data_IF_172764302113
#
_entry.id   IF_172764302113
#
_cell.length_a   1.000
_cell.length_b   1.000
_cell.length_c   1.000
_cell.angle_alpha   90.00
_cell.angle_beta   90.00
_cell.angle_gamma   90.00
#
_symmetry.space_group_name_H-M   'P 1'
#
loop_
_entity.id
_entity.type
_entity.pdbx_description
1 polymer ?
#
# COMPACT_ATOMS: atom_id res chain seq x y z
N UNK A 1 6.66 23.09 31.02
CA UNK A 1 6.20 23.00 29.37
C UNK A 1 6.03 21.60 28.40
N UNK A 2 4.62 21.02 28.80
CA UNK A 2 4.46 19.97 28.16
C UNK A 2 4.80 20.37 26.74
N UNK A 3 5.80 19.95 26.13
CA UNK A 3 6.34 19.69 24.35
C UNK A 3 5.30 18.75 24.49
N UNK A 4 4.07 19.43 23.71
CA UNK A 4 3.32 17.98 23.13
C UNK A 4 4.67 17.36 21.98
N UNK A 5 4.72 16.49 21.78
CA UNK A 5 5.04 15.64 20.96
C UNK A 5 4.64 15.71 20.01
N UNK A 6 5.61 15.82 18.51
CA UNK A 6 4.89 15.97 17.43
C UNK A 6 5.07 14.82 16.73
N UNK A 7 3.66 14.53 16.37
CA UNK A 7 2.82 13.22 15.50
C UNK A 7 3.29 13.26 13.62
N UNK A 8 3.18 12.54 13.66
CA UNK A 8 3.49 12.54 11.89
C UNK A 8 2.51 11.27 11.55
N UNK A 9 1.28 11.76 10.67
CA UNK A 9 0.30 11.02 10.46
C UNK A 9 0.10 10.51 8.90
N UNK A 10 0.91 9.54 8.39
CA UNK A 10 0.63 8.85 7.00
C UNK A 10 -0.63 7.61 6.84
N UNK A 11 -1.25 8.24 5.29
CA UNK A 11 -2.76 6.96 5.27
C UNK A 11 -1.90 5.70 4.57
N UNK A 12 -2.89 4.73 4.35
CA UNK A 12 -2.33 3.23 3.81
C UNK A 12 -3.16 3.76 2.11
N UNK A 13 -1.97 3.66 1.12
CA UNK A 13 -2.50 3.21 0.05
C UNK A 13 -2.94 2.45 -0.71
N UNK A 14 -3.30 1.95 -1.64
CA UNK A 14 -3.58 0.51 -2.16
C UNK A 14 -3.25 0.70 -3.87
N UNK A 15 -2.04 -0.10 -4.41
CA UNK A 15 -1.56 -0.16 -5.55
C UNK A 15 -2.88 -0.27 -6.23
N UNK A 16 -3.24 0.42 -7.55
CA UNK A 16 -3.82 0.44 -8.79
C UNK A 16 -2.88 -0.51 -9.50
N UNK A 17 -2.16 0.04 -9.91
CA UNK A 17 -0.55 -0.62 -10.71
C UNK A 17 0.31 -1.01 -9.28
N UNK A 18 0.38 -2.67 -9.59
CA UNK A 18 1.04 -3.53 -8.39
C UNK A 18 2.28 -3.19 -8.53
N UNK A 19 3.05 -3.52 -7.75
CA UNK A 19 4.31 -3.43 -7.05
C UNK A 19 4.59 -4.56 -6.98
N UNK A 20 5.06 -6.02 -7.97
CA UNK A 20 5.42 -7.07 -7.71
C UNK A 20 6.62 -7.99 -8.11
N UNK A 21 7.94 -6.97 -7.14
CA UNK A 21 9.48 -7.85 -7.45
C UNK A 21 10.21 -7.21 -7.39
N UNK A 22 11.23 -7.18 -6.44
CA UNK A 22 12.80 -6.69 -6.31
C UNK A 22 13.62 -6.93 -7.37
N UNK A 23 14.13 -5.48 -8.00
CA UNK A 23 15.52 -5.61 -8.45
C UNK A 23 16.64 -5.73 -7.51
N UNK A 24 16.27 -5.19 -6.39
CA UNK A 24 16.92 -5.39 -5.83
C UNK A 24 16.80 -5.47 -3.95
N UNK A 25 16.94 -6.41 -3.42
CA UNK A 25 16.30 -6.25 -1.90
C UNK A 25 16.40 -5.96 -0.92
N UNK A 26 18.29 -5.44 -1.04
CA UNK A 26 18.81 -4.29 0.38
C UNK A 26 18.01 -3.11 0.17
N UNK A 27 17.77 -2.50 -1.15
CA UNK A 27 17.38 -0.81 -1.55
C UNK A 27 15.85 -1.15 -1.81
N UNK A 28 15.16 -2.02 -2.25
CA UNK A 28 13.63 -2.24 -1.95
C UNK A 28 13.45 -1.74 -3.21
N UNK A 29 14.99 -1.44 -4.53
CA UNK A 29 13.94 -1.59 -5.64
C UNK A 29 13.35 -2.17 -6.30
N UNK A 30 12.37 -1.83 -6.69
CA UNK A 30 10.99 -2.58 -7.40
C UNK A 30 11.39 -3.07 -9.10
N UNK A 31 11.30 -3.84 -9.89
CA UNK A 31 11.07 -4.29 -11.01
C UNK A 31 10.39 -3.80 -11.69
N UNK A 32 9.44 -2.91 -11.45
CA UNK A 32 7.91 -2.62 -12.35
C UNK A 32 7.42 -0.89 -11.17
N UNK A 33 7.63 0.36 -12.22
CA UNK A 33 6.74 1.19 -11.40
C UNK A 33 5.18 0.81 -11.04
N UNK A 34 4.50 1.57 -10.40
CA UNK A 34 3.35 1.00 -9.85
C UNK A 34 2.53 2.63 -9.54
N UNK A 35 1.24 2.63 -9.28
CA UNK A 35 0.35 3.77 -8.91
C UNK A 35 -0.50 3.68 -7.80
N UNK A 36 -1.10 4.38 -6.69
CA UNK A 36 -1.82 3.79 -5.85
C UNK A 36 -2.72 4.57 -5.85
N UNK A 37 -3.73 4.68 -4.85
CA UNK A 37 -4.69 5.88 -4.81
C UNK A 37 -4.81 5.68 -3.31
N UNK A 38 -4.34 6.73 -2.42
CA UNK A 38 -3.92 6.74 -1.05
C UNK A 38 -5.56 6.81 0.02
N UNK A 39 -5.64 6.52 0.77
CA UNK A 39 -6.76 6.26 1.20
C UNK A 39 -7.18 7.51 2.86
N UNK A 40 -8.38 7.76 2.58
CA UNK A 40 -8.83 8.62 3.82
C UNK A 40 -8.89 8.03 5.55
N UNK A 41 -9.53 6.77 5.36
CA UNK A 41 -9.73 5.92 6.49
C UNK A 41 -8.91 5.56 7.68
N UNK A 42 -7.74 4.84 6.52
CA UNK A 42 -6.96 3.89 7.27
C UNK A 42 -5.57 4.62 7.12
N UNK A 43 -4.55 4.79 8.37
CA UNK A 43 -3.74 5.79 8.68
C UNK A 43 -2.66 5.16 9.84
N UNK A 44 -1.51 5.34 9.79
CA UNK A 44 -0.86 5.61 10.95
C UNK A 44 -0.14 6.76 11.79
N UNK A 45 -0.10 6.71 13.08
CA UNK A 45 0.32 8.04 13.50
C UNK A 45 1.52 7.68 14.11
N UNK A 46 2.37 8.28 13.93
CA UNK A 46 3.91 8.44 15.05
C UNK A 46 4.62 9.39 15.25
N UNK A 47 5.20 9.51 16.59
CA UNK A 47 5.90 10.57 17.41
C UNK A 47 7.41 9.50 17.77
N UNK A 48 8.10 10.13 17.46
CA UNK A 48 9.83 9.61 18.49
C UNK A 48 10.00 11.14 19.14
N UNK A 49 10.94 10.45 20.34
CA UNK A 49 11.73 11.52 21.26
C UNK A 49 13.19 10.52 21.47
N UNK A 50 13.84 11.36 22.24
CA UNK A 50 15.08 10.79 22.12
C UNK A 50 15.22 10.17 23.58
N UNK A 51 15.96 8.78 23.88
CA UNK A 51 15.85 7.84 24.46
C UNK A 51 17.32 7.39 24.70
N UNK A 52 17.43 6.33 25.60
CA UNK A 52 19.20 5.67 26.50
C UNK A 52 18.99 4.50 24.85
N UNK A 53 18.26 4.12 24.22
CA UNK A 53 18.31 3.08 23.47
C UNK A 53 16.94 2.88 23.04
N UNK A 54 16.71 2.23 21.35
CA UNK A 54 16.03 2.14 20.52
C UNK A 54 14.45 1.51 21.03
N UNK A 55 13.57 2.06 21.30
CA UNK A 55 12.51 1.46 21.66
C UNK A 55 11.24 1.43 20.78
N UNK A 56 10.06 0.74 20.36
CA UNK A 56 9.08 0.42 20.25
C UNK A 56 8.07 0.27 20.80
N UNK A 57 7.06 1.22 20.53
CA UNK A 57 5.47 1.07 21.15
C UNK A 57 4.66 1.23 20.19
N UNK A 58 3.90 0.12 19.80
CA UNK A 58 2.53 0.24 18.92
C UNK A 58 1.42 -0.24 19.37
N UNK A 59 0.20 1.00 19.59
CA UNK A 59 -0.96 1.10 20.51
C UNK A 59 -0.95 0.49 21.81
N UNK A 60 -0.10 1.43 22.49
CA UNK A 60 0.11 0.96 23.81
C UNK A 60 1.36 -0.09 24.68
N UNK A 61 1.33 -0.64 23.55
CA UNK A 61 2.46 -2.29 23.66
C UNK A 61 3.34 -2.16 23.44
N UNK A 62 4.56 -2.69 23.90
CA UNK A 62 5.65 -3.20 23.81
C UNK A 62 5.69 -3.82 22.46
N UNK A 63 6.16 -4.07 21.30
CA UNK A 63 6.29 -5.00 20.86
C UNK A 63 7.68 -5.69 19.97
N UNK A 64 7.55 -6.25 19.04
CA UNK A 64 9.05 -6.95 18.75
C UNK A 64 9.19 -5.98 17.59
N UNK A 65 10.71 -5.08 17.62
CA UNK A 65 11.01 -3.55 17.40
C UNK A 65 11.96 -4.23 15.99
N UNK A 66 12.46 -5.10 15.65
CA UNK A 66 13.93 -5.63 15.01
C UNK A 66 13.36 -4.88 13.75
N UNK A 67 12.21 -4.72 13.07
CA UNK A 67 12.32 -4.42 11.52
C UNK A 67 12.30 -2.96 12.08
N UNK A 68 11.80 -2.41 12.99
CA UNK A 68 11.74 -0.85 12.99
C UNK A 68 13.49 -0.09 13.34
N UNK A 69 13.71 -0.92 14.16
CA UNK A 69 15.36 -1.02 14.53
C UNK A 69 16.61 -1.07 13.43
N UNK A 70 16.03 -2.21 12.46
CA UNK A 70 16.79 -2.13 11.55
C UNK A 70 16.38 -0.63 10.46
N UNK A 71 15.30 -0.34 10.25
CA UNK A 71 14.99 1.06 9.76
C UNK A 71 15.86 2.07 10.12
N UNK A 72 15.93 2.43 11.69
CA UNK A 72 16.58 3.26 12.66
C UNK A 72 18.16 3.40 11.92
N UNK A 73 18.35 2.21 11.94
CA UNK A 73 19.97 1.98 11.63
C UNK A 73 20.37 2.59 10.28
N UNK A 74 18.91 2.07 8.77
CA UNK A 74 19.53 2.52 7.42
C UNK A 74 19.05 3.90 7.68
N UNK A 75 17.98 4.65 8.51
CA UNK A 75 17.72 5.86 8.27
C UNK A 75 19.34 6.69 8.76
N UNK A 76 20.13 6.43 10.10
CA UNK A 76 21.29 6.66 10.74
C UNK A 76 22.58 6.93 9.13
N UNK A 77 21.84 6.15 8.92
CA UNK A 77 23.56 5.56 7.72
C UNK A 77 22.73 6.61 6.58
N UNK A 78 21.54 7.44 6.45
CA UNK A 78 21.16 8.10 5.50
C UNK A 78 21.33 9.49 5.58
N UNK A 79 21.11 9.85 6.88
CA UNK A 79 20.69 10.70 7.36
C UNK A 79 21.93 11.36 8.60
N UNK A 80 23.08 10.82 8.97
CA UNK A 80 23.73 11.09 9.68
C UNK A 80 23.57 9.99 11.37
N UNK A 81 24.55 10.01 12.14
CA UNK A 81 24.23 9.49 12.98
C UNK A 81 23.16 10.14 13.99
N UNK A 82 22.66 10.42 14.66
CA UNK A 82 21.24 10.31 15.82
C UNK A 82 21.07 9.52 16.70
N UNK A 83 20.80 10.22 17.78
CA UNK A 83 20.42 9.42 19.82
C UNK A 83 19.46 8.23 19.00
N UNK A 84 19.69 7.35 20.05
CA UNK A 84 18.30 6.20 20.37
C UNK A 84 17.61 6.89 20.72
N UNK A 85 15.96 6.36 19.68
CA UNK A 85 14.85 6.96 19.48
C UNK A 85 13.52 5.91 20.31
N UNK A 86 12.65 6.51 21.30
CA UNK A 86 11.61 5.86 21.70
C UNK A 86 10.53 6.21 20.69
N UNK A 87 9.98 5.35 19.29
CA UNK A 87 8.88 5.41 18.26
C UNK A 87 7.71 5.02 19.19
N UNK A 88 7.32 5.80 19.31
CA UNK A 88 5.46 5.68 19.90
C UNK A 88 4.78 6.06 18.71
N UNK A 89 3.92 4.58 18.32
CA UNK A 89 2.74 4.69 16.54
C UNK A 89 1.83 4.05 17.46
N UNK A 90 0.46 4.59 17.12
CA UNK A 90 -1.09 4.33 16.92
C UNK A 90 -1.29 4.21 15.21
N UNK A 91 -1.70 2.18 15.60
CA UNK A 91 -2.13 2.54 14.24
C UNK A 91 -3.60 1.83 14.06
N UNK A 92 -4.52 2.82 12.77
CA UNK A 92 -5.61 3.03 12.89
C UNK A 92 -6.18 2.25 11.69
N UNK A 93 -5.19 1.10 10.96
CA UNK A 93 -5.43 0.51 10.00
C UNK A 93 -5.66 -1.28 10.68
N UNK A 94 -6.67 -1.52 10.73
CA UNK A 94 -7.13 -2.91 11.12
C UNK A 94 -6.25 -3.55 10.99
N UNK A 95 -5.89 -4.53 11.66
CA UNK A 95 -4.34 -5.63 11.87
C UNK A 95 -4.92 -6.69 10.80
N UNK A 96 -6.58 -7.17 10.30
CA UNK A 96 -6.54 -7.95 9.95
C UNK A 96 -6.88 -7.81 8.09
N UNK A 97 -7.33 -6.47 8.04
CA UNK A 97 -8.10 -6.12 6.62
C UNK A 97 -6.81 -6.49 5.29
N UNK A 98 -5.94 -7.13 5.61
CA UNK A 98 -4.55 -6.99 4.63
C UNK A 98 -4.61 -5.99 4.07
N UNK A 99 -4.78 -4.64 4.47
CA UNK A 99 -3.86 -3.30 4.12
C UNK A 99 -2.68 -3.27 4.41
N UNK A 100 -2.00 -2.83 3.67
CA UNK A 100 -0.65 -2.76 3.74
C UNK A 100 -0.17 -1.39 4.54
N UNK A 101 -0.57 -2.29 6.38
CA UNK A 101 -0.35 -0.98 7.47
C UNK A 101 1.25 -1.20 7.51
N UNK A 102 2.06 -1.23 6.87
CA UNK A 102 3.31 -1.48 6.42
C UNK A 102 3.86 -0.03 5.63
N UNK A 103 2.98 0.66 5.05
CA UNK A 103 2.92 1.45 4.08
C UNK A 103 2.74 2.69 5.12
N UNK A 104 1.73 3.27 5.56
CA UNK A 104 1.23 4.11 6.47
C UNK A 104 2.33 4.13 7.24
N UNK A 105 3.01 3.10 8.40
CA UNK A 105 3.64 2.74 9.22
C UNK A 105 5.42 3.71 8.96
N UNK A 106 5.82 2.99 8.05
CA UNK A 106 7.36 3.21 7.58
C UNK A 106 7.27 4.86 6.99
N UNK A 107 5.97 5.41 6.28
CA UNK A 107 5.58 6.76 5.80
C UNK A 107 5.67 7.77 6.92
N UNK A 108 4.68 7.63 7.74
CA UNK A 108 4.54 7.93 9.76
C UNK A 108 5.63 8.15 10.34
N UNK A 109 6.64 7.25 10.24
CA UNK A 109 8.26 6.74 11.15
C UNK A 109 9.41 7.45 10.72
N UNK A 110 9.14 7.84 8.98
CA UNK A 110 10.15 8.64 8.34
C UNK A 110 10.03 10.31 8.25
N UNK A 111 8.46 10.59 8.61
CA UNK A 111 8.51 11.71 8.76
C UNK A 111 8.48 12.19 10.25
N UNK A 112 8.29 11.40 11.20
CA UNK A 112 8.63 11.81 12.77
C UNK A 112 10.12 11.70 12.92
N UNK A 113 10.68 11.17 12.31
CA UNK A 113 12.45 10.82 12.35
C UNK A 113 12.90 12.28 11.79
N UNK A 114 12.76 12.38 10.33
CA UNK A 114 13.27 13.14 9.41
C UNK A 114 12.53 14.69 10.08
N UNK A 115 11.55 15.08 10.72
CA UNK A 115 11.15 16.07 11.75
C UNK A 115 11.75 16.42 13.52
N UNK A 116 12.12 15.37 14.11
CA UNK A 116 12.85 14.98 15.54
C UNK A 116 14.08 15.85 15.26
N UNK A 117 14.86 15.26 13.63
CA UNK A 117 16.28 15.99 13.46
C UNK A 117 15.91 17.41 13.07
N UNK A 118 14.82 17.87 12.91
CA UNK A 118 15.05 19.39 12.12
C UNK A 118 15.00 19.27 10.61
N UNK A 119 15.29 18.25 9.89
CA UNK A 119 15.35 18.59 8.82
C UNK A 119 14.22 18.59 8.11
N UNK A 120 13.76 19.57 6.74
CA UNK A 120 13.30 19.93 6.13
C UNK A 120 13.64 19.13 4.60
N UNK A 121 13.29 18.24 4.20
CA UNK A 121 13.44 17.48 3.11
C UNK A 121 12.18 16.96 2.45
N UNK A 122 12.01 17.46 0.98
CA UNK A 122 11.27 17.61 -0.19
C UNK A 122 10.75 15.72 0.09
N UNK A 123 9.24 15.48 0.00
CA UNK A 123 8.62 14.18 -0.13
C UNK A 123 8.73 13.26 -1.25
N UNK A 124 9.51 13.56 -1.75
CA UNK A 124 9.82 12.65 -2.92
C UNK A 124 11.37 12.03 -2.23
N UNK A 125 12.60 12.52 -1.80
CA UNK A 125 13.42 12.30 -0.63
C UNK A 125 12.74 11.70 0.65
N UNK A 126 11.75 11.93 1.14
CA UNK A 126 10.95 11.31 2.27
C UNK A 126 10.52 9.86 1.94
N UNK A 127 10.17 9.99 0.39
CA UNK A 127 9.38 8.87 -0.21
C UNK A 127 10.58 7.77 -0.16
N UNK A 128 11.98 8.34 -0.74
CA UNK A 128 13.09 7.38 -1.05
C UNK A 128 13.45 6.97 -0.06
N UNK A 129 13.57 7.40 1.38
CA UNK A 129 13.78 6.90 2.11
C UNK A 129 13.49 5.72 3.21
N UNK A 130 11.63 6.31 3.21
CA UNK A 130 10.57 5.00 3.63
C UNK A 130 10.44 3.75 2.64
N UNK A 131 10.93 3.80 1.71
CA UNK A 131 10.99 2.74 0.40
C UNK A 131 11.93 1.73 1.05
N UNK A 132 12.89 2.14 1.69
CA UNK A 132 14.07 1.33 2.36
C UNK A 132 13.30 0.96 3.06
N UNK A 133 12.09 0.61 4.26
CA UNK A 133 11.86 0.16 5.27
C UNK A 133 10.34 -0.85 4.59
N UNK A 134 9.70 -0.26 3.67
CA UNK A 134 8.81 -0.39 3.06
C UNK A 134 8.54 -0.23 1.89
N UNK A 135 8.85 -1.01 0.43
CA UNK A 135 8.51 -0.44 -0.76
C UNK A 135 6.88 0.63 -0.79
N UNK A 136 6.02 0.01 -0.27
CA UNK A 136 4.78 0.86 -0.52
C UNK A 136 4.58 1.70 0.02
N UNK A 137 5.52 2.50 1.21
CA UNK A 137 5.40 3.11 1.87
C UNK A 137 6.30 4.34 1.29
N UNK A 138 6.81 4.40 0.13
CA UNK A 138 7.22 5.04 -0.98
C UNK A 138 6.14 6.02 -1.23
N UNK A 139 4.94 6.07 -1.38
CA UNK A 139 3.75 6.55 -2.03
C UNK A 139 2.98 6.81 -0.65
N UNK A 140 2.67 7.16 -0.07
CA UNK A 140 2.54 7.30 1.71
C UNK A 140 2.16 8.78 1.66
N UNK A 141 3.55 9.37 1.42
CA UNK A 141 3.73 10.73 1.28
C UNK A 141 2.76 11.63 0.56
N UNK A 142 2.09 11.35 -0.25
CA UNK A 142 1.20 11.98 -1.24
C UNK A 142 -0.26 11.52 -1.09
N UNK A 143 -1.59 12.50 -0.64
CA UNK A 143 -2.43 12.22 -1.00
C UNK A 143 -3.28 11.98 -2.55
N UNK A 144 -4.24 11.67 -2.86
CA UNK A 144 -5.04 11.14 -3.69
C UNK A 144 -4.27 10.00 -4.42
N UNK A 145 -3.45 10.39 -5.93
CA UNK A 145 -2.82 9.14 -6.49
C UNK A 145 -1.00 9.57 -6.71
N UNK A 146 -0.56 8.56 -6.42
CA UNK A 146 0.90 8.47 -5.89
C UNK A 146 1.48 7.46 -7.11
N UNK A 147 2.47 8.01 -7.70
CA UNK A 147 3.08 7.06 -8.46
C UNK A 147 4.02 7.25 -7.76
N UNK A 148 5.17 5.51 -8.28
CA UNK A 148 6.20 5.11 -7.45
C UNK A 148 6.83 4.54 -8.99
N UNK A 149 8.40 5.58 -9.37
CA UNK A 149 9.03 5.35 -10.44
C UNK A 149 9.77 4.34 -9.87
N UNK A 150 10.25 2.91 -10.53
CA UNK A 150 11.39 1.92 -10.40
C UNK A 150 12.61 2.92 -10.47
N UNK A 151 12.89 3.67 -10.97
CA UNK A 151 14.24 4.04 -11.10
C UNK A 151 15.58 3.22 -11.80
N UNK A 152 16.14 3.23 -11.41
CA UNK A 152 17.59 2.15 -12.03
C UNK A 152 18.08 2.29 -10.85
N UNK A 153 18.42 3.31 -9.77
CA UNK A 153 19.25 3.29 -8.48
C UNK A 153 18.54 3.77 -7.35
N UNK A 154 19.25 3.62 -6.24
CA UNK A 154 18.46 4.32 -5.05
C UNK A 154 18.22 5.62 -5.20
N UNK A 155 18.64 6.97 -6.01
CA UNK A 155 18.35 7.84 -6.22
C UNK A 155 17.47 8.32 -6.63
N UNK A 156 17.20 7.53 -7.93
CA UNK A 156 16.03 7.46 -8.96
C UNK A 156 14.79 7.05 -9.07
N UNK A 157 14.78 6.13 -7.90
CA UNK A 157 13.65 4.90 -7.58
C UNK A 157 12.77 5.77 -5.92
N UNK A 158 11.94 7.03 -6.37
CA UNK A 158 11.03 7.76 -5.20
C UNK A 158 9.87 7.76 -6.14
N UNK A 159 8.22 8.11 -5.52
CA UNK A 159 7.35 8.53 -5.47
C UNK A 159 7.09 9.95 -5.65
N UNK A 160 6.08 10.52 -6.43
CA UNK A 160 5.61 11.19 -6.69
C UNK A 160 3.74 11.25 -6.34
N UNK A 161 3.24 12.80 -6.49
CA UNK A 161 2.57 13.04 -7.15
C UNK A 161 1.85 12.96 -8.44
N UNK A 162 0.80 11.94 -8.83
CA UNK A 162 -0.02 12.34 -10.00
C UNK A 162 -0.90 13.79 -9.54
N UNK A 163 -0.72 15.10 -10.65
CA UNK A 163 -1.36 15.92 -10.40
C UNK A 163 -2.57 15.91 -10.81
N UNK A 164 -3.61 15.35 -10.73
CA UNK A 164 -4.73 14.97 -10.82
C UNK A 164 -6.01 15.42 -10.57
N UNK A 165 -7.33 15.53 -11.18
CA UNK A 165 -8.68 16.30 -10.79
C UNK A 165 -9.12 15.48 -9.73
N UNK A 166 -10.20 15.96 -9.15
CA UNK A 166 -10.47 14.95 -7.92
C UNK A 166 -11.66 14.02 -8.30
N UNK A 167 -11.47 12.90 -7.89
CA UNK A 167 -12.21 11.74 -8.73
C UNK A 167 -13.39 11.48 -7.81
N UNK A 168 -14.60 10.84 -8.23
CA UNK A 168 -15.59 10.33 -6.80
C UNK A 168 -15.30 9.28 -7.09
N UNK A 169 -14.49 8.57 -6.75
CA UNK A 169 -13.54 7.46 -6.50
C UNK A 169 -13.71 6.31 -5.28
N UNK A 170 -14.03 5.42 -5.29
CA UNK A 170 -14.17 4.96 -4.00
C UNK A 170 -13.63 3.44 -3.68
N UNK A 171 -13.00 3.29 -2.80
CA UNK A 171 -13.18 1.04 -2.44
C UNK A 171 -14.04 0.95 -1.28
N UNK A 172 -14.43 -0.39 -2.12
CA UNK A 172 -15.14 -0.96 -0.97
C UNK A 172 -14.06 -2.10 -0.27
N UNK A 173 -13.49 -2.09 1.13
CA UNK A 173 -12.33 -2.90 1.56
C UNK A 173 -13.29 -4.12 2.11
N UNK A 174 -13.31 -5.52 1.36
CA UNK A 174 -14.10 -6.85 1.97
C UNK A 174 -12.86 -7.56 2.50
N UNK A 175 -12.94 -7.71 4.18
CA UNK A 175 -12.52 -7.97 4.87
C UNK A 175 -12.53 -9.97 5.06
N UNK A 176 -12.37 -10.53 4.16
CA UNK A 176 -12.08 -12.11 3.60
C UNK A 176 -11.62 -12.72 4.93
N UNK A 177 -10.71 -12.46 5.05
CA UNK A 177 -9.14 -12.94 7.00
C UNK A 177 -8.96 -12.24 7.38
N UNK A 178 -8.90 -12.28 8.79
CA UNK A 178 -7.88 -11.67 9.70
C UNK A 178 -6.55 -12.68 10.36
N UNK A 179 -6.71 -13.53 9.52
CA UNK A 179 -5.14 -14.55 10.25
C UNK A 179 -4.41 -13.70 9.16
N UNK A 180 -3.17 -13.94 9.93
CA UNK A 180 -1.78 -13.59 9.96
C UNK A 180 -1.60 -14.26 8.58
N UNK A 181 -0.51 -13.83 7.38
CA UNK A 181 -0.57 -14.31 6.07
C UNK A 181 0.40 -15.46 6.27
N UNK A 182 0.42 -16.56 5.34
CA UNK A 182 1.22 -17.86 5.74
C UNK A 182 2.57 -17.36 5.15
N UNK A 183 2.04 -16.79 3.82
CA UNK A 183 3.42 -16.26 2.74
C UNK A 183 3.85 -14.97 2.82
N UNK A 184 4.50 -14.38 3.16
CA UNK A 184 4.80 -12.96 3.51
C UNK A 184 5.15 -12.29 1.63
N UNK A 185 4.62 -10.90 2.05
CA UNK A 185 4.95 -10.04 0.57
C UNK A 185 6.15 -10.68 -0.06
N UNK A 186 7.48 -10.15 0.65
CA UNK A 186 8.60 -10.49 0.13
C UNK A 186 9.18 -12.09 -0.12
N UNK A 187 8.56 -12.95 -0.01
CA UNK A 187 8.74 -14.40 -0.60
C UNK A 187 7.96 -14.66 -1.35
N UNK A 188 6.84 -14.45 -1.35
CA UNK A 188 5.68 -14.30 -2.37
C UNK A 188 6.42 -13.66 -3.52
N UNK A 189 6.70 -12.39 -3.82
CA UNK A 189 7.45 -12.16 -4.94
C UNK A 189 8.98 -12.50 -5.00
N UNK A 190 9.80 -13.25 -4.14
CA UNK A 190 10.91 -14.34 -5.02
C UNK A 190 10.24 -15.66 -5.19
N UNK A 191 9.41 -15.44 -5.12
CA UNK A 191 8.52 -16.90 -5.97
C UNK A 191 7.75 -16.58 -7.06
N UNK A 192 7.14 -15.44 -7.21
CA UNK A 192 6.33 -15.18 -8.69
C UNK A 192 7.13 -14.58 -9.50
N UNK A 193 8.77 -14.45 -9.09
CA UNK A 193 10.30 -14.05 -10.48
C UNK A 193 10.45 -15.60 -11.33
N UNK A 194 10.40 -16.67 -10.22
CA UNK A 194 10.22 -17.55 -11.02
C UNK A 194 9.49 -18.56 -12.61
N UNK A 195 8.60 -17.34 -12.17
CA UNK A 195 7.14 -17.76 -13.31
C UNK A 195 7.93 -17.24 -14.64
N UNK A 196 7.52 -18.50 -15.77
CA UNK A 196 7.52 -18.34 -16.74
C UNK A 196 6.58 -16.95 -17.36
N UNK A 197 6.01 -16.41 -16.91
CA UNK A 197 5.31 -15.47 -17.41
C UNK A 197 5.49 -14.46 -16.63
N UNK A 198 6.70 -13.97 -15.91
CA UNK A 198 6.89 -12.96 -15.00
C UNK A 198 7.86 -12.34 -16.09
N UNK A 199 7.91 -11.95 -17.30
CA UNK A 199 8.55 -10.95 -18.15
C UNK A 199 7.55 -10.11 -18.99
N UNK A 200 6.82 -11.11 -19.42
CA UNK A 200 5.65 -10.51 -19.99
C UNK A 200 4.53 -9.66 -19.50
N UNK A 201 4.27 -10.09 -17.94
CA UNK A 201 3.53 -9.38 -16.52
C UNK A 201 4.19 -8.20 -16.36
N UNK A 202 5.83 -8.12 -16.28
CA UNK A 202 6.58 -6.60 -16.13
C UNK A 202 6.14 -5.86 -17.19
N UNK A 203 6.46 -6.30 -18.95
CA UNK A 203 6.09 -5.40 -19.74
C UNK A 203 4.83 -4.86 -20.01
N UNK A 204 3.77 -5.63 -19.92
CA UNK A 204 2.55 -5.47 -19.90
C UNK A 204 1.86 -4.22 -18.61
N UNK A 205 2.40 -4.41 -17.51
CA UNK A 205 2.81 -3.31 -16.16
C UNK A 205 2.92 -2.36 -16.42
N UNK A 206 4.20 -2.01 -17.43
CA UNK A 206 5.43 -0.53 -17.64
C UNK A 206 3.84 0.04 -18.24
N UNK A 207 3.30 -0.60 -19.61
CA UNK A 207 2.42 -0.24 -20.36
C UNK A 207 0.63 0.54 -19.63
N UNK A 208 0.62 -0.44 -18.57
CA UNK A 208 -0.84 -0.28 -17.58
C UNK A 208 -0.42 0.91 -16.81
N UNK A 209 0.75 1.46 -16.62
CA UNK A 209 1.68 2.24 -15.80
C UNK A 209 1.04 3.32 -16.59
N UNK A 210 1.11 3.36 -17.82
CA UNK A 210 1.05 4.52 -18.60
C UNK A 210 -0.74 4.92 -18.83
N UNK A 211 -0.79 3.89 -19.31
CA UNK A 211 -2.83 4.08 -19.55
C UNK A 211 -3.36 4.41 -17.92
N UNK A 212 -3.01 3.38 -17.18
CA UNK A 212 -3.97 4.57 -15.19
C UNK A 212 -3.37 5.37 -15.87
N UNK A 213 -2.51 6.48 -15.65
CA UNK A 213 -1.90 7.88 -15.74
C UNK A 213 -3.02 8.74 -16.47
N UNK A 214 -3.22 8.04 -17.79
CA UNK A 214 -3.95 8.81 -18.54
C UNK A 214 -5.62 8.31 -18.17
N UNK A 215 -6.09 7.46 -17.99
CA UNK A 215 -7.41 7.09 -17.23
C UNK A 215 -7.78 7.87 -16.04
N UNK A 216 -7.04 8.03 -15.12
CA UNK A 216 -6.72 8.98 -14.01
C UNK A 216 -7.42 10.71 -14.39
N UNK A 217 -6.36 11.09 -15.65
CA UNK A 217 -6.57 12.59 -16.10
C UNK A 217 -7.67 12.73 -16.92
N UNK A 218 -8.05 11.38 -17.71
CA UNK A 218 -9.48 11.39 -18.40
C UNK A 218 -10.83 11.48 -17.06
N UNK A 219 -10.80 10.87 -16.19
CA UNK A 219 -11.51 10.82 -15.03
C UNK A 219 -12.69 9.77 -15.46
N UNK A 220 -11.42 8.45 -16.15
CA UNK A 220 -12.30 7.28 -16.62
C UNK A 220 -12.58 6.13 -15.38
N UNK A 221 -13.59 6.55 -14.65
CA UNK A 221 -13.18 5.29 -13.40
C UNK A 221 -13.52 4.18 -13.53
N UNK A 222 -14.09 3.81 -15.00
CA UNK A 222 -14.44 2.26 -15.56
C UNK A 222 -13.04 1.68 -16.57
N UNK A 223 -12.68 2.66 -16.93
CA UNK A 223 -11.12 1.81 -17.47
C UNK A 223 -9.86 2.46 -16.17
N UNK A 224 -10.38 2.67 -15.00
CA UNK A 224 -9.31 2.53 -13.86
C UNK A 224 -9.70 1.48 -13.11
N UNK A 225 -10.53 1.11 -13.31
CA UNK A 225 -11.10 -0.60 -12.60
C UNK A 225 -10.44 -1.67 -13.39
N UNK A 226 -10.84 -1.22 -14.94
CA UNK A 226 -10.44 -2.29 -15.47
C UNK A 226 -9.10 -2.71 -15.73
N UNK A 227 -8.30 -1.74 -15.73
CA UNK A 227 -6.89 -2.08 -16.05
C UNK A 227 -6.24 -2.46 -14.36
N UNK A 228 -6.82 -2.10 -12.99
CA UNK A 228 -6.48 -2.20 -11.81
C UNK A 228 -6.43 -3.50 -11.40
N UNK A 229 -8.00 -4.34 -12.04
CA UNK A 229 -8.71 -5.31 -11.61
C UNK A 229 -7.37 -6.42 -12.89
N UNK A 230 -7.56 -5.99 -13.84
CA UNK A 230 -6.14 -7.04 -15.14
C UNK A 230 -4.67 -6.97 -14.23
N UNK A 231 -4.44 -6.07 -14.32
CA UNK A 231 -2.77 -5.87 -13.38
C UNK A 231 -3.05 -6.34 -12.11
N UNK A 232 -4.14 -6.77 -11.13
CA UNK A 232 -3.77 -7.72 -9.99
C UNK A 232 -3.81 -8.76 -10.26
N UNK A 233 -5.34 -9.30 -11.01
CA UNK A 233 -4.90 -10.67 -11.23
C UNK A 233 -4.00 -11.55 -12.01
N UNK A 234 -3.36 -10.49 -12.83
CA UNK A 234 -1.85 -11.22 -13.49
C UNK A 234 -0.85 -10.91 -12.83
N UNK A 235 -0.92 -10.29 -11.44
CA UNK A 235 -0.06 -10.39 -10.55
C UNK A 235 -0.15 -11.69 -9.77
N UNK A 236 -1.37 -12.15 -9.17
CA UNK A 236 -1.50 -13.49 -8.84
C UNK A 236 -2.03 -14.59 -9.79
N UNK A 237 -1.54 -14.20 -10.70
CA UNK A 237 -1.09 -15.57 -12.17
C UNK A 237 0.60 -15.85 -11.85
N UNK A 238 1.03 -15.19 -11.67
CA UNK A 238 2.53 -15.17 -11.39
C UNK A 238 2.45 -15.79 -10.32
N UNK A 239 1.91 -15.98 -8.81
CA UNK A 239 2.14 -17.01 -7.91
C UNK A 239 1.98 -18.23 -8.09
N UNK A 240 0.99 -18.82 -8.79
CA UNK A 240 0.16 -20.13 -9.23
C UNK A 240 1.25 -20.45 -10.29
N UNK A 241 2.03 -19.83 -11.74
CA UNK A 241 2.72 -20.27 -11.69
C UNK A 241 3.95 -20.05 -11.89
N UNK A 242 4.65 -19.78 -10.94
CA UNK A 242 5.86 -20.05 -10.08
C UNK A 242 5.94 -21.06 -10.40
N UNK A 243 7.78 -21.54 -10.88
CA UNK A 243 8.61 -22.63 -10.59
C UNK A 243 8.78 -22.71 -9.41
N UNK A 244 9.24 -22.39 -8.49
CA UNK A 244 9.44 -22.52 -7.73
C UNK A 244 8.17 -22.33 -6.21
N UNK A 245 7.79 -23.47 -6.05
CA UNK A 245 6.84 -23.68 -4.68
C UNK A 245 5.87 -22.60 -4.51
N UNK A 246 5.00 -22.71 -5.91
CA UNK A 246 3.45 -21.98 -6.15
C UNK A 246 2.74 -22.00 -5.43
N UNK A 247 1.67 -20.93 -5.19
CA UNK A 247 0.94 -20.32 -4.38
C UNK A 247 0.01 -19.82 -4.66
N UNK A 248 -1.06 -19.82 -3.78
CA UNK A 248 -2.63 -18.23 -3.99
C UNK A 248 -2.53 -17.73 -2.66
N UNK A 249 -2.62 -16.59 -2.74
CA UNK A 249 -3.63 -15.87 -1.65
C UNK A 249 -5.15 -15.94 -1.61
N UNK A 250 -5.66 -16.70 -2.53
CA UNK A 250 -7.03 -16.77 -2.92
C UNK A 250 -7.44 -17.67 -2.00
N UNK A 251 -9.14 -17.42 -1.54
CA UNK A 251 -9.68 -18.22 -0.60
C UNK A 251 -11.02 -18.59 -1.20
N UNK A 252 -11.80 -19.68 -1.10
CA UNK A 252 -13.34 -19.78 -1.41
C UNK A 252 -14.37 -18.30 -0.97
N UNK A 253 -13.97 -17.39 -0.42
CA UNK A 253 -14.27 -16.21 0.23
C UNK A 253 -14.13 -15.21 -0.90
N UNK A 254 -12.74 -15.01 -1.44
CA UNK A 254 -12.21 -14.31 -2.62
C UNK A 254 -12.17 -14.83 -3.45
N UNK A 255 -12.81 -16.03 -4.07
CA UNK A 255 -13.53 -16.13 -5.53
C UNK A 255 -14.54 -16.35 -5.61
N UNK A 256 -15.30 -16.34 -4.48
CA UNK A 256 -17.25 -15.82 -4.58
C UNK A 256 -16.93 -14.62 -4.30
N UNK A 257 -15.87 -13.70 -3.57
CA UNK A 257 -16.39 -12.02 -4.05
C UNK A 257 -16.07 -12.00 -5.55
N UNK A 258 -14.81 -12.26 -6.11
CA UNK A 258 -14.70 -12.01 -7.76
C UNK A 258 -15.78 -12.61 -8.87
N UNK A 259 -16.44 -13.37 -7.94
CA UNK A 259 -17.67 -13.93 -9.14
C UNK A 259 -18.68 -12.41 -8.50
N UNK A 260 -19.12 -12.48 -7.42
CA UNK A 260 -20.35 -11.15 -7.13
C UNK A 260 -19.82 -10.08 -7.90
N UNK A 261 -18.80 -9.76 -8.05
CA UNK A 261 -18.33 -8.76 -8.46
C UNK A 261 -18.69 -8.26 -10.14
N UNK A 262 -17.94 -9.70 -10.67
CA UNK A 262 -18.69 -10.09 -12.32
C UNK A 262 -19.77 -9.61 -12.52
N UNK A 263 -20.62 -10.56 -11.85
CA UNK A 263 -22.29 -10.23 -11.89
C UNK A 263 -23.10 -8.68 -11.46
N UNK A 264 -22.25 -8.23 -10.40
CA UNK A 264 -22.55 -6.78 -10.43
C UNK A 264 -22.42 -5.80 -11.72
N UNK A 265 -21.21 -6.02 -12.68
CA UNK A 265 -20.71 -5.60 -13.72
C UNK A 265 -21.86 -5.96 -14.82
N UNK A 266 -22.56 -7.10 -14.80
CA UNK A 266 -23.71 -7.58 -15.94
C UNK A 266 -25.06 -6.71 -15.78
N UNK A 267 -24.59 -6.32 -13.99
CA UNK A 267 -25.93 -5.25 -14.36
C UNK A 267 -25.77 -3.75 -14.11
N UNK A 268 -24.84 -3.52 -14.64
CA UNK A 268 -24.55 -2.40 -14.95
C UNK A 268 -23.61 -1.70 -13.61
N UNK A 269 -23.58 -2.09 -12.65
CA UNK A 269 -22.64 -1.42 -11.46
C UNK A 269 -21.38 -1.51 -11.81
N UNK A 270 -20.43 -0.31 -11.86
CA UNK A 270 -19.49 -0.21 -11.72
C UNK A 270 -18.56 -0.57 -10.64
N UNK A 271 -18.16 -1.89 -10.84
CA UNK A 271 -17.60 -2.86 -9.49
C UNK A 271 -16.15 -3.43 -10.13
N UNK A 272 -14.83 -3.26 -10.12
CA UNK A 272 -14.01 -4.13 -9.80
C UNK A 272 -12.94 -4.40 -9.00
N UNK A 273 -12.25 -5.52 -9.14
CA UNK A 273 -11.61 -6.21 -8.23
C UNK A 273 -10.06 -5.95 -8.27
N UNK A 274 -9.20 -5.07 -7.00
CA UNK A 274 -8.29 -5.03 -6.78
C UNK A 274 -7.35 -6.04 -5.53
N UNK A 275 -6.34 -6.54 -5.44
CA UNK A 275 -5.89 -7.72 -4.79
C UNK A 275 -4.46 -7.39 -4.59
N UNK A 276 -3.96 -7.78 -3.32
CA UNK A 276 -2.67 -7.19 -2.92
C UNK A 276 -2.14 -8.47 -2.25
N UNK A 277 -1.21 -8.77 -1.64
CA UNK A 277 -0.39 -9.80 -1.25
C UNK A 277 -1.32 -10.33 -0.42
N UNK A 278 -2.70 -10.62 -0.36
CA UNK A 278 -3.06 -11.37 1.07
C UNK A 278 -4.58 -11.96 0.06
N UNK A 279 -5.73 -12.39 1.21
CA UNK A 279 -6.74 -12.89 0.44
C UNK A 279 -7.88 -11.48 0.62
N UNK A 280 -7.55 -10.72 0.91
CA UNK A 280 -8.59 -9.21 1.01
C UNK A 280 -8.87 -8.56 -0.35
N UNK A 281 -10.16 -8.44 -0.23
CA UNK A 281 -10.45 -8.11 -2.13
C UNK A 281 -10.86 -6.08 -1.85
N UNK A 282 -10.24 -5.77 -2.35
CA UNK A 282 -11.13 -4.15 -2.95
C UNK A 282 -11.62 -3.60 -3.81
N UNK A 283 -12.72 -3.14 -3.82
CA UNK A 283 -13.30 -2.94 -4.92
C UNK A 283 -13.64 -1.79 -5.09
N UNK A 284 -13.25 -1.29 -6.08
CA UNK A 284 -12.61 -0.26 -7.34
C UNK A 284 -14.25 0.17 -8.00
N UNK A 285 -14.74 1.28 -7.19
CA UNK A 285 -15.87 1.66 -7.72
C UNK A 285 -16.32 3.34 -7.53
N UNK A 286 -17.30 3.82 -7.98
CA UNK A 286 -17.89 5.57 -7.70
C UNK A 286 -18.58 5.68 -6.10
N UNK A 287 -18.28 6.86 -5.38
CA UNK A 287 -18.83 7.09 -4.48
C UNK A 287 -19.75 6.62 -4.15
N UNK A 288 -21.08 7.37 -5.15
CA UNK A 288 -22.57 6.81 -5.56
C UNK A 288 -22.88 5.17 -5.39
N UNK A 289 -21.67 4.46 -5.67
CA UNK A 289 -22.57 2.98 -6.21
C UNK A 289 -22.13 1.92 -4.78
N UNK A 290 -20.77 2.82 -4.24
CA UNK A 290 -20.00 2.18 -3.17
C UNK A 290 -21.07 1.66 -1.84
N UNK A 291 -22.72 2.25 -1.57
CA UNK A 291 -23.34 1.88 -0.51
C UNK A 291 -23.89 0.64 -0.84
N UNK A 292 -24.29 0.41 -2.45
CA UNK A 292 -25.33 -0.59 -3.03
C UNK A 292 -24.42 -1.44 -2.79
N UNK A 293 -22.86 -1.58 -3.49
CA UNK A 293 -22.08 -2.88 -3.28
C UNK A 293 -22.02 -3.44 -2.38
N UNK A 294 -22.19 -2.80 -0.87
CA UNK A 294 -21.88 -3.10 0.43
C UNK A 294 -23.43 -3.95 1.02
N UNK A 295 -24.03 -3.20 0.40
CA UNK A 295 -25.60 -4.23 0.33
C UNK A 295 -25.51 -5.42 0.17
N UNK A 296 -25.19 -5.43 -1.42
CA UNK A 296 -24.94 -6.96 -2.36
C UNK A 296 -23.94 -7.35 -1.80
N UNK A 297 -23.12 -7.49 -1.16
CA UNK A 297 -22.14 -8.33 -0.52
C UNK A 297 -22.62 -8.78 0.88
N UNK A 298 -23.41 -7.92 1.25
CA UNK A 298 -23.68 -8.03 3.11
C UNK A 298 -24.88 -9.37 2.96
N UNK A 299 -25.68 -9.21 2.03
CA UNK A 299 -26.69 -10.22 1.83
C UNK A 299 -26.09 -11.54 1.29
N UNK A 300 -25.11 -11.29 0.07
CA UNK A 300 -24.65 -12.80 0.19
C UNK A 300 -23.40 -13.34 0.53
N UNK A 301 -22.58 -12.46 1.88
CA UNK A 301 -21.69 -13.29 3.11
C UNK A 301 -22.19 -12.27 4.20
N UNK A 302 -23.46 -12.47 4.74
CA UNK A 302 -23.50 -11.45 6.36
C UNK A 302 -22.17 -11.49 7.36
N UNK A 303 -21.59 -12.52 7.03
CA UNK A 303 -20.29 -12.15 8.14
C UNK A 303 -19.83 -11.44 7.58
N UNK A 304 -19.43 -10.73 6.15
CA UNK A 304 -18.09 -10.04 5.73
C UNK A 304 -18.17 -8.43 5.93
N UNK A 305 -17.34 -8.66 6.73
CA UNK A 305 -16.73 -7.23 7.47
C UNK A 305 -16.27 -6.40 6.17
N UNK A 306 -17.00 -4.91 5.93
CA UNK A 306 -17.11 -4.11 4.69
C UNK A 306 -16.48 -2.86 5.34
N UNK A 307 -15.27 -2.24 4.70
CA UNK A 307 -15.55 -0.61 4.90
C UNK A 307 -15.54 -0.10 3.16
N UNK A 308 -16.23 1.16 3.41
CA UNK A 308 -15.91 1.99 2.21
C UNK A 308 -15.08 3.17 2.79
N UNK A 309 -13.79 3.33 1.78
CA UNK A 309 -12.32 4.41 2.15
C UNK A 309 -12.76 4.94 0.88
N UNK A 310 -12.27 6.41 0.34
CA UNK A 310 -12.13 7.41 -0.29
C UNK A 310 -10.76 7.95 -0.70
N UNK A 311 -10.73 8.72 -1.68
CA UNK A 311 -9.42 9.19 -1.44
C UNK A 311 -8.66 10.17 -0.29
N UNK A 312 -7.87 10.05 0.36
CA UNK A 312 -7.42 10.44 1.64
C UNK A 312 -5.97 11.56 1.24
N UNK A 313 -5.59 12.21 2.45
CA UNK A 313 -4.64 13.16 1.88
C UNK A 313 -3.21 12.20 2.19
N UNK A 314 -1.76 13.47 1.70
CA UNK A 314 -0.88 12.80 2.13
C UNK A 314 -0.54 12.81 3.62
N UNK A 315 0.79 12.44 3.58
CA UNK A 315 1.58 12.64 5.09
C UNK A 315 1.04 14.07 5.59
N UNK A 316 0.99 14.21 7.18
CA UNK A 316 0.59 15.41 7.96
C UNK A 316 1.16 15.42 9.19
N UNK A 317 1.63 16.89 10.16
CA UNK A 317 2.46 16.99 10.86
C UNK A 317 1.54 17.65 11.71
N UNK A 318 1.11 17.21 13.09
CA UNK A 318 0.78 17.46 14.15
C UNK A 318 1.18 18.56 15.45
#
# INVERSE_FOLDING_TARGET
MDSTLMKATAHTNIALIKYWGKKNTELNLPTTSSLSLTLDKFYTTTSVEPANHDRFILNDQVVDATRVHRFLDILRQQLGDFTPLQVISENHVPTSAGLASSASAFAALTGAVTHELGMDLPKEELSRLARRGSGSASRSFFGNFAMWHKGIDDASSFAESLNAPELPIALVVAEVCDAPKKITSTEGMKRAITSPNYDRWISKSANQFIDMQHAILDQDIDKIGALAEDNALGMHALNLTATRSPFTYFTDKTQLILSLIQDMRHQGILAYATIDAGPNVKIITTTQEAPKIVTMLNHAIPSLKLEIAQSGPGISYD
#
